data_IF_733745610588
#
_entry.id   IF_733745610588
#
_cell.length_a   1.000
_cell.length_b   1.000
_cell.length_c   1.000
_cell.angle_alpha   90.00
_cell.angle_beta   90.00
_cell.angle_gamma   90.00
#
_symmetry.space_group_name_H-M   'P 1'
#
loop_
_entity.id
_entity.type
_entity.pdbx_description
1 polymer ?
#
# COMPACT_ATOMS: atom_id res chain seq x y z
N UNK A 1 5.20 -3.44 -23.63
CA UNK A 1 6.40 -3.76 -22.57
C UNK A 1 6.68 -2.44 -21.82
N UNK A 2 6.23 -2.29 -20.67
CA UNK A 2 6.42 -0.89 -20.06
C UNK A 2 5.69 -1.33 -18.25
N UNK A 3 6.77 -2.17 -17.86
CA UNK A 3 6.91 -2.40 -16.18
C UNK A 3 7.06 -1.32 -15.85
N UNK A 4 6.78 -0.28 -15.36
CA UNK A 4 6.90 0.84 -14.08
C UNK A 4 6.84 0.49 -12.83
N UNK A 5 8.18 -0.29 -12.84
CA UNK A 5 8.50 -0.05 -11.15
C UNK A 5 8.96 1.20 -10.59
N UNK A 6 8.32 1.66 -9.69
CA UNK A 6 9.13 2.83 -8.21
C UNK A 6 10.26 1.71 -7.90
N UNK A 7 11.25 2.75 -8.24
CA UNK A 7 12.59 2.25 -7.77
C UNK A 7 12.63 2.76 -6.04
N UNK A 8 12.41 2.00 -5.68
CA UNK A 8 12.83 2.68 -3.73
C UNK A 8 14.57 2.81 -3.25
N UNK A 9 14.79 3.38 -3.13
CA UNK A 9 16.43 3.72 -2.83
C UNK A 9 17.06 3.29 -1.56
N UNK A 10 16.28 2.86 -0.86
CA UNK A 10 16.79 2.22 0.43
C UNK A 10 17.76 1.21 0.52
N UNK A 11 18.92 0.91 0.57
CA UNK A 11 20.27 -0.01 1.00
C UNK A 11 19.41 -1.13 1.55
N UNK A 12 19.54 -2.30 0.72
CA UNK A 12 19.27 -3.60 1.09
C UNK A 12 20.36 -3.93 1.74
N UNK A 13 20.26 -4.04 3.08
CA UNK A 13 21.78 -4.51 4.43
C UNK A 13 21.85 -5.63 3.95
N UNK A 14 23.55 -5.63 3.00
CA UNK A 14 24.49 -7.12 2.79
C UNK A 14 25.74 -6.32 3.12
N UNK A 15 26.32 -6.90 4.31
CA UNK A 15 27.64 -7.18 4.30
C UNK A 15 28.38 -5.89 5.26
N UNK A 16 28.46 -6.27 6.77
CA UNK A 16 29.66 -5.62 7.18
C UNK A 16 30.68 -5.74 6.75
N UNK A 17 31.85 -4.60 6.84
CA UNK A 17 33.29 -4.30 6.62
C UNK A 17 33.54 -3.48 7.51
N UNK A 18 34.51 -4.05 8.46
CA UNK A 18 35.09 -3.01 9.28
C UNK A 18 36.52 -2.53 8.65
N UNK A 19 36.89 -1.88 8.53
CA UNK A 19 38.07 -0.99 7.78
C UNK A 19 39.10 -0.81 9.69
N UNK A 20 40.12 -1.66 8.95
CA UNK A 20 41.48 -1.23 9.24
C UNK A 20 43.11 -1.82 8.39
N UNK A 21 43.81 -0.40 8.15
CA UNK A 21 44.99 -0.68 7.20
C UNK A 21 46.06 -1.21 8.04
N UNK A 22 46.66 -1.97 6.57
CA UNK A 22 48.13 -2.69 6.70
C UNK A 22 48.45 -3.59 5.92
N UNK A 23 49.60 -2.93 4.93
CA UNK A 23 50.82 -3.44 4.22
C UNK A 23 50.88 -4.64 3.28
N UNK A 24 51.11 -4.42 2.21
CA UNK A 24 51.82 -5.21 1.44
C UNK A 24 51.78 -6.45 1.54
N UNK A 25 51.51 -8.33 0.70
CA UNK A 25 52.57 -8.15 -0.42
C UNK A 25 52.15 -9.20 -1.39
N UNK A 26 51.54 -9.52 -2.71
CA UNK A 26 50.86 -10.78 -3.38
C UNK A 26 52.41 -11.35 -3.35
N UNK A 27 52.66 -12.67 -3.82
CA UNK A 27 51.84 -13.16 -5.16
C UNK A 27 51.53 -14.77 -5.10
N UNK A 28 50.63 -15.12 -6.24
CA UNK A 28 51.05 -16.09 -6.76
C UNK A 28 49.82 -17.67 -6.84
N UNK A 29 49.14 -17.88 -7.99
CA UNK A 29 48.26 -18.74 -8.70
C UNK A 29 48.75 -20.14 -7.91
N UNK A 30 47.80 -21.28 -8.03
CA UNK A 30 47.59 -22.37 -8.84
C UNK A 30 45.95 -23.06 -9.44
N UNK A 31 45.59 -23.04 -10.39
CA UNK A 31 44.39 -23.85 -10.46
C UNK A 31 44.90 -25.25 -10.01
N UNK A 32 43.48 -26.26 -9.85
CA UNK A 32 43.62 -27.29 -10.17
C UNK A 32 42.44 -28.13 -10.15
N UNK A 33 41.90 -29.42 -10.38
CA UNK A 33 40.33 -29.21 -10.89
C UNK A 33 39.63 -30.43 -10.26
N UNK A 34 38.53 -30.41 -10.13
CA UNK A 34 37.10 -31.61 -10.09
C UNK A 34 35.98 -31.50 -9.52
N UNK A 35 34.96 -31.80 -10.22
CA UNK A 35 33.82 -32.96 -9.64
C UNK A 35 33.17 -32.71 -8.64
N UNK A 36 31.97 -32.69 -9.30
CA UNK A 36 30.24 -33.02 -8.59
C UNK A 36 30.37 -34.27 -7.30
N UNK A 37 29.39 -33.76 -6.26
CA UNK A 37 28.49 -34.68 -5.82
C UNK A 37 27.42 -33.46 -5.26
N UNK A 38 25.87 -34.08 -5.44
CA UNK A 38 24.96 -33.97 -4.82
C UNK A 38 25.00 -34.40 -3.38
N UNK A 39 24.68 -34.00 -2.41
CA UNK A 39 23.79 -34.65 -0.85
C UNK A 39 23.09 -33.66 -0.41
N UNK A 40 22.03 -34.22 -0.45
CA UNK A 40 20.68 -33.97 0.38
C UNK A 40 21.37 -33.49 1.95
N UNK A 41 21.44 -32.59 3.20
CA UNK A 41 21.70 -32.94 4.38
C UNK A 41 19.93 -31.84 4.56
N UNK A 42 19.44 -33.14 5.59
CA UNK A 42 17.94 -32.75 6.28
C UNK A 42 18.58 -31.90 7.34
N UNK A 43 18.12 -30.77 8.02
CA UNK A 43 18.84 -29.98 9.24
C UNK A 43 16.96 -29.67 9.68
N UNK A 44 17.25 -30.60 10.64
CA UNK A 44 16.02 -29.91 11.87
C UNK A 44 16.16 -29.19 12.30
N UNK A 45 15.65 -28.05 11.78
CA UNK A 45 15.61 -26.81 13.43
C UNK A 45 14.36 -27.01 13.88
N UNK A 46 14.42 -27.49 14.88
CA UNK A 46 12.72 -27.09 16.08
C UNK A 46 13.03 -25.30 16.33
N UNK A 47 11.76 -25.45 16.07
CA UNK A 47 10.95 -24.02 16.37
C UNK A 47 11.33 -23.79 17.59
N UNK A 48 11.27 -22.63 18.31
CA UNK A 48 10.50 -21.86 18.95
C UNK A 48 9.27 -21.70 19.54
N UNK A 49 8.62 -22.37 19.72
CA UNK A 49 6.94 -21.85 20.56
C UNK A 49 6.95 -20.72 21.02
N UNK A 50 6.55 -19.52 20.60
CA UNK A 50 6.29 -18.17 21.39
C UNK A 50 4.72 -18.36 21.83
N UNK A 51 4.51 -18.57 22.76
CA UNK A 51 2.70 -18.82 23.38
C UNK A 51 1.78 -17.59 22.60
N UNK A 52 0.97 -17.89 21.35
CA UNK A 52 -0.20 -16.92 21.27
C UNK A 52 -1.12 -16.41 21.83
N UNK A 53 -1.40 -15.35 22.36
CA UNK A 53 -2.76 -14.78 23.06
C UNK A 53 -3.79 -15.35 22.31
N UNK A 54 -4.53 -16.35 22.55
CA UNK A 54 -6.05 -16.67 22.80
C UNK A 54 -6.78 -15.53 21.87
N UNK A 55 -7.54 -15.61 21.22
CA UNK A 55 -8.41 -14.74 20.40
C UNK A 55 -9.42 -15.37 20.98
N UNK A 56 -10.79 -14.25 21.83
CA UNK A 56 -12.26 -15.23 22.36
C UNK A 56 -12.95 -15.25 21.26
N UNK A 57 -14.05 -16.64 21.44
CA UNK A 57 -14.78 -16.76 20.59
C UNK A 57 -15.32 -15.77 20.12
N UNK A 58 -16.09 -14.93 19.00
CA UNK A 58 -17.32 -14.29 18.87
C UNK A 58 -18.56 -15.32 19.65
N UNK A 59 -19.35 -14.78 20.16
CA UNK A 59 -20.44 -15.34 20.97
C UNK A 59 -21.53 -15.07 19.87
N UNK A 60 -22.11 -16.36 19.11
CA UNK A 60 -23.35 -16.48 18.57
C UNK A 60 -24.25 -16.19 19.76
N UNK A 61 -25.03 -15.39 19.23
CA UNK A 61 -26.03 -14.35 20.85
C UNK A 61 -27.15 -15.23 21.53
N UNK A 62 -26.58 -15.67 22.30
CA UNK A 62 -28.13 -16.49 23.18
C UNK A 62 -27.95 -15.34 24.37
N UNK A 63 -28.99 -14.92 25.04
CA UNK A 63 -29.04 -14.38 25.38
C UNK A 63 -29.19 -14.74 27.53
N UNK A 64 -28.17 -14.35 27.98
CA UNK A 64 -28.08 -14.55 29.68
C UNK A 64 -26.82 -13.24 29.99
N UNK A 65 -27.72 -12.37 30.84
CA UNK A 65 -26.72 -11.08 31.69
C UNK A 65 -25.29 -11.25 31.54
N UNK A 66 -24.67 -10.07 30.76
CA UNK A 66 -23.39 -9.69 31.38
C UNK A 66 -23.19 -8.55 30.39
N UNK A 67 -22.47 -7.62 30.84
CA UNK A 67 -22.40 -6.17 30.82
C UNK A 67 -21.62 -6.14 29.32
N UNK A 68 -22.31 -6.11 27.96
CA UNK A 68 -22.03 -5.91 26.62
C UNK A 68 -20.93 -4.76 26.74
N UNK A 69 -19.51 -4.76 26.52
CA UNK A 69 -19.09 -3.23 25.71
C UNK A 69 -20.13 -3.12 24.45
N UNK A 70 -20.83 -1.92 24.65
CA UNK A 70 -21.33 -1.46 23.61
C UNK A 70 -20.46 -1.25 22.25
N UNK A 71 -20.27 -2.09 21.33
CA UNK A 71 -19.77 -1.90 20.08
C UNK A 71 -19.73 -0.35 19.52
N UNK A 72 -18.40 -0.27 19.34
CA UNK A 72 -18.08 1.61 19.53
C UNK A 72 -18.83 1.65 18.17
N UNK A 73 -19.83 2.65 17.83
CA UNK A 73 -20.22 3.34 16.58
C UNK A 73 -18.92 3.42 15.65
N UNK A 74 -18.82 2.91 14.60
CA UNK A 74 -17.78 3.52 13.71
C UNK A 74 -18.51 4.31 12.56
N UNK A 75 -18.08 5.37 13.02
CA UNK A 75 -18.52 6.70 11.98
C UNK A 75 -17.37 7.00 10.95
N UNK A 76 -16.49 6.52 10.77
CA UNK A 76 -15.51 6.59 10.01
C UNK A 76 -15.20 5.80 8.86
N UNK A 77 -15.02 5.70 7.61
CA UNK A 77 -15.09 4.84 6.77
C UNK A 77 -13.53 4.28 6.63
N UNK A 78 -12.18 5.18 6.39
CA UNK A 78 -11.21 4.55 6.56
C UNK A 78 -10.27 5.74 7.26
N UNK A 79 -9.39 5.82 8.25
CA UNK A 79 -8.54 6.04 8.75
C UNK A 79 -6.87 5.77 7.97
N UNK A 80 -6.19 6.92 7.24
CA UNK A 80 -4.95 6.25 7.15
C UNK A 80 -4.25 6.50 8.11
N UNK A 81 -2.37 5.76 8.17
CA UNK A 81 -1.87 5.88 9.44
C UNK A 81 -0.27 6.13 8.70
N UNK A 82 -0.20 7.94 9.50
CA UNK A 82 1.41 7.74 8.76
C UNK A 82 1.09 8.17 6.96
N UNK A 83 2.89 8.57 6.73
CA UNK A 83 2.90 8.52 5.31
C UNK A 83 1.92 9.88 4.66
N UNK A 84 1.79 10.82 5.53
CA UNK A 84 1.63 12.27 5.23
C UNK A 84 2.88 13.13 4.92
N UNK A 85 3.50 13.06 3.33
CA UNK A 85 3.90 13.73 3.34
C UNK A 85 3.64 15.08 1.77
N UNK A 86 4.69 16.19 1.60
CA UNK A 86 4.17 16.72 0.65
C UNK A 86 5.26 16.05 -0.89
N UNK A 87 4.60 15.88 -2.00
CA UNK A 87 5.12 15.45 -3.15
C UNK A 87 5.95 16.61 -3.96
N UNK A 88 6.90 16.40 -4.10
CA UNK A 88 7.91 17.55 -4.84
C UNK A 88 8.08 17.06 -6.18
N UNK A 89 7.33 17.46 -6.91
CA UNK A 89 7.02 16.95 -8.65
C UNK A 89 8.32 17.60 -9.44
N UNK A 90 8.83 16.77 -10.18
CA UNK A 90 10.18 17.47 -10.68
C UNK A 90 10.50 16.77 -11.76
N UNK A 91 10.59 17.01 -13.06
CA UNK A 91 11.39 16.86 -14.27
C UNK A 91 13.12 16.74 -14.58
N UNK A 92 13.88 15.88 -14.23
CA UNK A 92 14.89 15.89 -14.28
C UNK A 92 15.45 15.34 -15.34
N UNK A 93 16.76 15.91 -16.05
CA UNK A 93 17.37 14.78 -17.13
C UNK A 93 17.73 13.94 -16.63
N UNK A 94 18.15 12.71 -15.81
CA UNK A 94 18.34 11.60 -15.04
C UNK A 94 18.19 11.45 -13.66
N UNK A 95 17.39 10.32 -13.91
CA UNK A 95 16.86 9.82 -11.90
C UNK A 95 18.54 9.39 -11.33
N UNK A 96 18.11 9.97 -9.97
CA UNK A 96 19.44 10.22 -8.96
C UNK A 96 20.09 8.78 -9.04
N UNK A 97 21.56 8.29 -8.89
CA UNK A 97 22.23 6.98 -9.07
C UNK A 97 22.09 6.47 -8.03
N UNK A 98 22.66 5.24 -7.82
CA UNK A 98 22.25 4.38 -7.36
C UNK A 98 23.01 4.29 -6.64
N UNK A 99 24.39 4.86 -6.14
CA UNK A 99 25.41 4.63 -4.96
C UNK A 99 25.16 5.99 -3.87
N UNK A 100 24.68 5.36 -2.82
CA UNK A 100 24.23 6.09 -1.56
C UNK A 100 24.57 7.57 -1.35
N UNK A 101 26.45 7.65 -1.28
CA UNK A 101 26.69 9.51 -1.49
C UNK A 101 26.75 10.14 -2.65
N UNK A 102 26.55 9.76 -3.67
CA UNK A 102 25.96 10.01 -4.96
C UNK A 102 25.36 10.65 -5.07
N UNK A 103 23.86 10.15 -4.70
CA UNK A 103 22.60 10.00 -4.45
C UNK A 103 22.09 10.92 -3.52
N UNK A 104 22.54 11.24 -2.04
CA UNK A 104 22.60 12.23 -1.36
C UNK A 104 23.28 13.52 -1.57
N UNK A 105 24.49 13.67 -2.19
CA UNK A 105 25.02 14.71 -2.92
C UNK A 105 24.29 15.43 -4.04
N UNK A 106 23.77 14.94 -4.81
CA UNK A 106 22.14 15.10 -6.43
C UNK A 106 21.17 15.78 -5.08
N UNK A 107 20.88 14.58 -4.08
CA UNK A 107 19.53 15.60 -3.36
C UNK A 107 19.88 16.85 -2.14
N UNK A 108 21.24 16.93 -1.96
CA UNK A 108 21.47 17.97 -1.18
C UNK A 108 21.61 19.01 -2.33
N UNK A 109 21.72 18.84 -3.44
CA UNK A 109 21.91 19.64 -5.01
C UNK A 109 20.58 20.22 -5.07
N UNK A 110 19.68 19.63 -5.29
CA UNK A 110 18.28 19.75 -5.84
C UNK A 110 17.58 20.54 -4.92
N UNK A 111 17.92 20.22 -3.15
CA UNK A 111 16.74 20.47 -2.39
C UNK A 111 17.40 22.15 -1.77
N UNK A 112 18.44 22.74 -2.30
CA UNK A 112 18.97 23.91 -2.27
C UNK A 112 18.17 25.10 -2.73
N UNK A 113 17.29 24.77 -3.64
CA UNK A 113 16.45 25.81 -3.60
C UNK A 113 14.78 24.89 -4.03
N UNK A 114 14.00 24.61 -2.92
CA UNK A 114 13.11 23.69 -3.57
C UNK A 114 12.25 24.57 -4.29
N UNK A 115 11.21 23.90 -4.99
CA UNK A 115 10.63 24.59 -6.11
C UNK A 115 9.08 25.53 -5.64
N UNK A 116 8.50 26.08 -6.45
CA UNK A 116 7.45 26.94 -5.98
C UNK A 116 6.44 25.76 -5.82
N UNK A 117 5.38 26.62 -5.41
CA UNK A 117 4.29 25.72 -4.40
C UNK A 117 3.50 24.96 -5.82
N UNK A 118 3.91 25.38 -7.17
CA UNK A 118 3.05 24.87 -8.29
C UNK A 118 3.52 23.17 -8.27
N UNK A 119 4.71 22.91 -7.94
CA UNK A 119 5.36 21.70 -7.77
C UNK A 119 4.93 20.74 -7.07
N UNK A 120 4.24 21.19 -5.97
CA UNK A 120 3.80 20.63 -4.42
C UNK A 120 2.33 19.57 -5.02
N UNK A 121 2.63 18.81 -4.05
CA UNK A 121 0.92 17.95 -4.49
C UNK A 121 0.99 17.33 -2.80
N UNK A 122 -0.20 17.04 -2.27
CA UNK A 122 -0.33 15.74 -1.62
C UNK A 122 0.36 14.44 -1.18
N UNK A 123 1.40 14.01 -0.91
CA UNK A 123 1.76 13.13 -1.41
C UNK A 123 1.44 11.24 0.10
N UNK A 124 1.82 10.15 -0.63
CA UNK A 124 1.90 9.08 0.29
C UNK A 124 0.02 8.69 0.75
N UNK A 125 0.16 8.33 1.93
CA UNK A 125 -0.92 7.59 2.77
C UNK A 125 -2.73 9.04 1.90
N UNK A 126 -2.22 10.58 1.40
CA UNK A 126 -2.78 11.21 1.31
C UNK A 126 -4.13 10.94 0.05
N UNK A 127 -3.22 10.13 -0.97
CA UNK A 127 -3.29 9.84 -2.09
C UNK A 127 -4.76 8.85 -2.22
N UNK A 128 -4.36 7.54 -0.94
CA UNK A 128 -5.96 6.85 -0.33
C UNK A 128 -6.28 7.50 -0.15
N UNK A 129 -6.75 8.72 0.90
CA UNK A 129 -7.95 9.36 1.50
C UNK A 129 -8.56 10.14 0.29
N UNK A 130 -7.69 11.09 -0.44
CA UNK A 130 -8.01 11.73 -1.30
C UNK A 130 -9.20 10.99 -2.33
N UNK A 131 -8.48 9.89 -2.63
CA UNK A 131 -8.96 8.92 -3.87
C UNK A 131 -10.91 8.19 -2.95
N UNK A 132 -10.60 7.89 -1.73
CA UNK A 132 -11.77 7.41 -1.03
C UNK A 132 -12.28 8.32 -0.50
N UNK A 133 -12.32 9.68 -0.29
CA UNK A 133 -13.11 10.59 -0.02
C UNK A 133 -13.96 10.89 -1.42
N UNK A 134 -13.29 10.95 -2.11
CA UNK A 134 -13.50 11.06 -3.80
C UNK A 134 -14.64 10.17 -4.10
N UNK A 135 -14.45 9.34 -4.04
CA UNK A 135 -15.39 7.89 -3.97
C UNK A 135 -16.85 8.06 -2.92
N UNK A 136 -16.72 8.91 -2.27
CA UNK A 136 -17.94 9.18 -1.26
C UNK A 136 -17.69 8.33 0.11
N UNK A 137 -16.28 7.96 0.22
CA UNK A 137 -15.89 7.54 2.16
C UNK A 137 -15.69 8.60 2.87
N UNK A 138 -16.53 8.45 3.99
CA UNK A 138 -15.47 9.41 5.32
C UNK A 138 -14.20 9.14 5.89
N UNK A 139 -13.14 9.73 5.40
CA UNK A 139 -11.68 9.64 5.54
C UNK A 139 -11.29 10.42 7.20
N UNK A 140 -10.44 9.82 7.28
CA UNK A 140 -9.63 10.86 8.21
C UNK A 140 -8.19 10.20 7.61
N UNK A 141 -7.01 11.47 8.02
CA UNK A 141 -5.63 11.07 8.10
C UNK A 141 -4.94 11.35 9.45
N UNK A 142 -4.21 9.86 9.95
CA UNK A 142 -3.84 10.01 11.17
C UNK A 142 -1.93 10.21 11.19
N UNK A 143 -1.25 10.85 11.42
CA UNK A 143 0.15 11.20 11.51
C UNK A 143 0.53 12.36 11.67
N UNK A 144 1.87 12.59 11.55
CA UNK A 144 2.60 13.76 11.41
C UNK A 144 2.73 14.71 10.70
N UNK A 145 2.49 16.25 10.89
CA UNK A 145 2.58 16.98 10.35
C UNK A 145 2.91 18.32 10.52
N UNK A 146 3.90 18.81 10.44
CA UNK A 146 4.82 20.21 10.66
C UNK A 146 3.98 21.31 10.79
N UNK A 147 4.12 22.26 11.86
CA UNK A 147 3.24 23.56 11.67
C UNK A 147 4.24 24.70 10.41
N UNK A 148 4.64 24.49 9.72
CA UNK A 148 5.53 25.25 8.43
C UNK A 148 4.62 24.67 7.22
N UNK A 149 5.07 25.91 5.98
CA UNK A 149 4.29 25.86 4.97
C UNK A 149 3.68 24.97 3.86
N UNK A 150 4.63 23.71 4.03
CA UNK A 150 4.39 22.23 3.38
C UNK A 150 3.11 21.81 4.54
N UNK A 151 3.40 21.70 5.85
CA UNK A 151 2.39 21.32 6.72
C UNK A 151 0.75 21.82 6.46
N UNK A 152 1.18 22.93 6.69
CA UNK A 152 -0.22 23.67 5.97
C UNK A 152 -0.97 23.78 5.05
N UNK A 153 -0.36 23.02 3.41
CA UNK A 153 -0.48 22.82 2.40
C UNK A 153 -1.35 21.73 2.70
N UNK A 154 -0.45 20.57 3.33
CA UNK A 154 -1.31 19.64 3.44
C UNK A 154 -2.69 19.45 4.35
N UNK A 155 -2.29 20.56 5.59
CA UNK A 155 -3.68 20.33 6.16
C UNK A 155 -5.09 20.79 5.06
N UNK A 156 -4.45 21.91 3.95
CA UNK A 156 -5.67 22.86 3.24
C UNK A 156 -5.49 22.13 1.92
N UNK A 157 -5.00 21.48 1.68
CA UNK A 157 -5.39 20.30 0.32
C UNK A 157 -6.52 19.19 1.11
N UNK A 158 -6.10 18.61 2.27
CA UNK A 158 -6.86 17.60 2.78
C UNK A 158 -8.58 18.13 3.21
N UNK A 159 -8.51 19.17 3.92
CA UNK A 159 -9.59 19.84 4.22
C UNK A 159 -10.69 20.70 3.11
N UNK A 160 -9.86 20.52 1.94
CA UNK A 160 -10.37 21.20 0.76
C UNK A 160 -11.31 19.52 -0.03
N UNK A 161 -10.87 18.72 0.10
CA UNK A 161 -11.21 17.45 -0.05
C UNK A 161 -12.11 17.14 0.99
N UNK A 162 -12.28 17.24 2.02
CA UNK A 162 -13.19 17.37 3.11
C UNK A 162 -12.53 15.96 4.01
N UNK A 163 -11.29 15.81 4.31
CA UNK A 163 -10.97 15.31 4.92
C UNK A 163 -10.08 15.60 5.98
N UNK A 164 -10.69 15.15 6.93
CA UNK A 164 -10.34 15.23 8.68
C UNK A 164 -8.73 14.64 9.37
N UNK A 165 -7.60 15.52 9.78
CA UNK A 165 -6.70 15.46 10.29
C UNK A 165 -6.44 15.34 12.15
N UNK A 166 -6.25 13.54 12.09
CA UNK A 166 -5.53 13.80 13.39
C UNK A 166 -3.88 13.63 13.53
N UNK A 167 -3.31 14.69 14.42
CA UNK A 167 -2.27 14.84 14.36
C UNK A 167 -1.37 13.85 15.25
N UNK A 168 -0.27 13.68 15.29
CA UNK A 168 0.91 12.76 15.86
C UNK A 168 1.67 13.29 16.22
N UNK A 169 1.32 14.69 17.31
CA UNK A 169 2.19 15.39 17.69
C UNK A 169 2.86 15.62 19.54
N UNK A 170 3.67 14.73 19.62
CA UNK A 170 4.13 14.53 21.57
C UNK A 170 4.25 15.70 21.45
N UNK A 171 3.48 16.29 22.08
CA UNK A 171 3.95 17.80 23.19
C UNK A 171 4.49 17.15 24.15
N UNK A 172 5.82 16.90 24.25
CA UNK A 172 6.78 16.62 25.21
C UNK A 172 8.10 18.06 25.83
N UNK A 173 7.67 18.88 26.76
CA UNK A 173 8.20 20.05 27.08
C UNK A 173 9.87 19.69 27.15
N UNK A 174 10.11 18.62 27.20
CA UNK A 174 11.35 17.82 27.75
C UNK A 174 12.16 16.62 26.43
N UNK A 175 12.23 17.41 25.66
CA UNK A 175 12.50 17.30 23.95
C UNK A 175 13.08 17.90 23.66
N UNK A 176 14.17 18.49 23.51
CA UNK A 176 15.15 19.50 22.72
C UNK A 176 14.94 18.74 21.38
N UNK A 177 13.62 18.88 20.93
CA UNK A 177 14.21 18.60 18.99
C UNK A 177 14.51 19.81 18.41
N UNK A 178 15.36 19.92 17.27
CA UNK A 178 15.70 20.44 16.34
C UNK A 178 13.96 21.15 15.53
N UNK A 179 14.30 22.17 15.32
CA UNK A 179 12.92 22.61 14.41
C UNK A 179 12.76 21.26 12.90
N UNK A 180 13.88 21.12 12.91
CA UNK A 180 13.97 19.78 11.69
C UNK A 180 13.22 18.76 11.80
N UNK A 181 13.45 18.50 12.90
CA UNK A 181 12.75 16.74 13.49
C UNK A 181 11.14 16.70 13.32
N UNK A 182 10.55 18.34 13.49
CA UNK A 182 9.12 18.09 14.01
C UNK A 182 8.66 18.62 12.35
N UNK A 183 9.30 18.69 11.00
CA UNK A 183 8.96 19.31 9.44
C UNK A 183 8.24 18.58 9.42
N UNK A 184 7.09 18.82 8.23
CA UNK A 184 6.25 17.39 7.28
C UNK A 184 7.34 16.81 6.40
N UNK A 185 7.13 15.71 6.12
CA UNK A 185 8.03 15.28 5.40
C UNK A 185 7.66 15.91 4.23
N UNK A 186 9.55 15.71 3.40
CA UNK A 186 9.26 15.69 1.92
C UNK A 186 9.55 14.99 0.91
N UNK A 187 9.09 14.27 -0.25
CA UNK A 187 9.37 12.95 -1.19
C UNK A 187 9.59 14.14 -2.61
N UNK A 188 10.63 13.85 -2.65
CA UNK A 188 10.91 13.97 -4.18
C UNK A 188 10.68 13.35 -4.76
N UNK A 189 9.76 13.47 -6.37
CA UNK A 189 8.58 12.57 -7.10
C UNK A 189 9.57 13.30 -8.61
N UNK A 190 10.78 12.08 -8.74
CA UNK A 190 11.92 13.20 -10.13
C UNK A 190 10.91 12.15 -11.31
N UNK A 191 10.92 12.75 -12.46
CA UNK A 191 10.49 12.13 -13.54
C UNK A 191 11.58 12.44 -14.37
N UNK A 192 12.11 11.11 -15.26
CA UNK A 192 12.92 11.17 -16.15
C UNK A 192 12.35 11.61 -17.77
N UNK A 193 13.17 11.94 -18.80
CA UNK A 193 12.41 11.96 -19.67
C UNK A 193 11.76 10.74 -20.98
N UNK A 194 12.11 9.57 -20.02
CA UNK A 194 11.51 8.59 -20.36
C UNK A 194 10.44 7.78 -19.64
N UNK A 195 9.70 8.89 -19.10
CA UNK A 195 9.02 8.63 -17.81
C UNK A 195 9.07 8.19 -16.88
N UNK A 196 10.40 7.60 -16.09
CA UNK A 196 10.19 6.87 -14.88
C UNK A 196 10.28 8.10 -14.16
N UNK A 197 9.82 6.88 -12.81
CA UNK A 197 9.70 7.83 -11.42
C UNK A 197 11.02 7.27 -10.80
N UNK A 198 11.54 8.08 -9.86
CA UNK A 198 12.52 8.23 -8.52
C UNK A 198 12.27 8.78 -7.31
N UNK A 199 11.31 8.23 -6.45
CA UNK A 199 11.05 8.59 -5.31
C UNK A 199 12.18 8.69 -4.36
N UNK A 200 12.44 9.87 -3.41
CA UNK A 200 13.31 10.33 -2.62
C UNK A 200 12.73 11.16 -1.62
N UNK A 201 12.97 10.29 -0.12
CA UNK A 201 12.65 11.39 1.23
C UNK A 201 14.08 11.86 1.79
N UNK A 202 13.68 12.62 2.91
CA UNK A 202 14.68 12.41 3.73
C UNK A 202 15.09 11.04 4.68
N UNK A 203 14.16 10.29 4.88
CA UNK A 203 14.14 9.51 4.99
C UNK A 203 14.53 8.23 4.65
N UNK A 204 14.87 8.12 3.58
CA UNK A 204 15.73 7.27 2.61
C UNK A 204 17.51 7.49 3.17
N UNK A 205 17.74 8.87 3.90
CA UNK A 205 19.59 8.75 4.41
C UNK A 205 19.59 8.48 5.86
N UNK A 206 18.33 8.32 6.31
CA UNK A 206 18.41 7.87 7.92
C UNK A 206 17.69 6.51 7.70
N UNK A 207 18.89 5.66 9.09
CA UNK A 207 18.40 4.80 9.53
C UNK A 207 17.34 4.47 10.20
N UNK A 208 17.10 5.29 11.31
CA UNK A 208 16.26 5.49 12.09
C UNK A 208 15.10 6.34 11.47
N UNK A 209 13.48 5.87 11.82
CA UNK A 209 12.45 6.59 11.30
C UNK A 209 12.24 7.98 11.57
N UNK A 210 11.66 9.02 10.33
CA UNK A 210 11.33 10.08 10.32
C UNK A 210 11.10 10.85 11.80
N UNK A 211 10.27 10.17 12.70
CA UNK A 211 9.41 11.14 13.36
C UNK A 211 10.16 9.74 14.92
N UNK A 212 11.37 9.14 14.87
CA UNK A 212 11.50 8.29 15.69
C UNK A 212 11.37 8.73 17.48
N UNK A 213 11.13 9.84 17.86
CA UNK A 213 10.63 10.31 19.12
C UNK A 213 9.60 10.49 19.32
N UNK A 214 8.13 9.92 18.12
CA UNK A 214 7.22 9.36 18.76
C UNK A 214 7.50 8.01 19.49
N UNK A 215 6.62 7.87 20.60
CA UNK A 215 6.78 6.45 21.46
C UNK A 215 5.87 6.00 21.82
N UNK A 216 4.70 6.45 21.69
CA UNK A 216 3.02 6.39 22.10
C UNK A 216 2.09 7.33 21.06
N UNK A 217 0.98 5.85 20.60
CA UNK A 217 0.05 6.46 20.47
C UNK A 217 -0.95 7.50 21.20
N UNK A 218 -1.61 9.20 20.81
CA UNK A 218 -2.30 9.61 21.84
C UNK A 218 -3.83 9.08 22.19
N UNK A 219 -4.39 9.94 22.78
CA UNK A 219 -6.04 9.76 23.09
C UNK A 219 -6.42 9.73 21.59
N UNK A 220 -6.40 10.74 21.30
CA UNK A 220 -6.83 11.01 19.69
C UNK A 220 -6.75 9.90 18.58
N UNK A 221 -5.72 9.26 18.56
CA UNK A 221 -5.18 8.76 17.53
C UNK A 221 -5.97 7.46 17.89
N UNK A 222 -5.58 6.93 18.79
CA UNK A 222 -6.57 5.53 19.47
C UNK A 222 -7.74 5.63 19.12
N UNK A 223 -8.45 6.71 19.38
CA UNK A 223 -10.21 7.01 19.23
C UNK A 223 -10.41 7.38 17.26
N UNK A 224 -9.47 7.67 16.85
CA UNK A 224 -9.57 7.99 15.23
C UNK A 224 -9.57 6.31 14.72
N UNK A 225 -8.42 5.55 15.32
CA UNK A 225 -8.70 3.87 15.29
C UNK A 225 -10.09 3.40 15.24
N UNK A 226 -10.09 3.57 16.40
CA UNK A 226 -11.48 2.89 17.02
C UNK A 226 -13.05 3.15 16.50
N UNK A 227 -12.93 4.29 15.84
CA UNK A 227 -14.01 4.87 14.98
C UNK A 227 -14.33 4.59 13.58
N UNK A 228 -13.01 3.93 13.30
CA UNK A 228 -13.00 3.80 11.13
C UNK A 228 -13.53 2.42 11.55
N UNK A 229 -13.77 2.00 10.14
CA UNK A 229 -14.08 0.87 9.68
C UNK A 229 -12.87 -0.11 8.95
N UNK A 230 -12.00 0.68 8.40
CA UNK A 230 -10.78 0.22 8.24
C UNK A 230 -9.86 1.36 8.54
N UNK A 231 -8.63 0.74 8.93
CA UNK A 231 -7.23 1.53 9.08
C UNK A 231 -6.48 0.72 8.02
N UNK A 232 -5.96 1.89 7.34
CA UNK A 232 -4.76 1.65 6.07
C UNK A 232 -3.36 1.84 6.63
N UNK A 233 -2.52 0.91 6.51
CA UNK A 233 -1.21 0.91 6.90
C UNK A 233 -0.09 0.81 5.39
N UNK A 234 0.76 1.06 5.32
CA UNK A 234 1.68 0.91 4.15
C UNK A 234 3.20 0.79 5.23
N UNK A 235 3.78 -0.20 3.75
CA UNK A 235 5.01 -0.09 4.19
C UNK A 235 6.51 0.88 4.13
N UNK A 236 5.84 2.09 3.59
CA UNK A 236 6.80 3.23 4.28
C UNK A 236 6.14 4.00 5.54
N UNK A 237 5.14 3.14 6.08
CA UNK A 237 4.98 3.70 7.27
C UNK A 237 6.38 3.65 8.31
N UNK A 238 7.00 2.59 7.89
CA UNK A 238 8.11 2.46 8.74
C UNK A 238 9.28 3.34 8.61
N UNK A 239 9.54 4.11 7.46
CA UNK A 239 10.11 5.27 7.21
C UNK A 239 9.56 6.39 8.06
N UNK A 240 8.75 6.26 8.91
CA UNK A 240 8.38 7.61 9.85
C UNK A 240 8.40 6.98 11.21
N UNK A 241 7.57 6.05 11.11
CA UNK A 241 6.92 5.70 12.81
C UNK A 241 7.88 4.34 13.18
N UNK A 242 8.08 4.24 14.50
CA UNK A 242 9.11 3.70 14.96
C UNK A 242 8.74 1.96 14.81
N UNK A 243 8.93 0.83 14.69
CA UNK A 243 8.24 -0.78 14.67
C UNK A 243 7.29 -0.76 16.04
N UNK A 244 7.68 -0.63 17.11
CA UNK A 244 7.03 -0.45 18.41
C UNK A 244 5.47 0.38 17.99
N UNK A 245 5.59 1.43 17.90
CA UNK A 245 4.18 2.40 17.73
C UNK A 245 3.41 1.81 16.74
N UNK A 246 4.07 1.04 15.28
CA UNK A 246 2.96 0.78 14.46
C UNK A 246 2.29 -1.11 15.01
N UNK A 247 2.90 -1.77 16.07
CA UNK A 247 2.56 -2.61 16.88
C UNK A 247 1.25 -1.94 17.38
N UNK A 248 1.17 -1.33 17.99
CA UNK A 248 0.81 -0.39 18.92
C UNK A 248 -0.33 0.18 18.20
N UNK A 249 -0.56 0.65 16.81
CA UNK A 249 -1.49 0.61 16.07
C UNK A 249 -2.38 -0.34 15.56
N UNK A 250 -1.65 -1.26 15.08
CA UNK A 250 -2.24 -2.74 15.03
C UNK A 250 -3.15 -3.14 16.09
N UNK A 251 -2.44 -2.99 17.53
CA UNK A 251 -3.28 -3.92 19.03
C UNK A 251 -4.48 -3.24 19.15
N UNK A 252 -4.60 -1.42 18.63
CA UNK A 252 -5.75 -0.47 19.00
C UNK A 252 -6.94 -1.11 17.99
N UNK A 253 -5.98 -1.62 16.51
CA UNK A 253 -7.19 -1.78 15.24
C UNK A 253 -7.95 -2.90 15.88
N UNK A 254 -7.02 -4.04 16.07
CA UNK A 254 -7.64 -5.37 16.78
C UNK A 254 -8.47 -5.77 17.72
N UNK A 255 -8.03 -4.86 18.56
CA UNK A 255 -9.18 -4.55 20.12
C UNK A 255 -10.51 -3.86 20.27
N UNK A 256 -10.48 -3.23 19.12
CA UNK A 256 -11.69 -2.29 18.74
C UNK A 256 -12.25 -2.52 17.14
N UNK A 257 -12.18 -4.35 17.37
CA UNK A 257 -12.54 -4.66 15.70
C UNK A 257 -12.47 -3.91 13.99
N UNK A 258 -11.39 -3.00 13.94
CA UNK A 258 -11.40 -1.84 13.14
C UNK A 258 -10.78 -2.84 11.88
N UNK A 259 -11.17 -3.12 10.57
CA UNK A 259 -10.16 -3.80 9.45
C UNK A 259 -9.16 -3.17 9.30
N UNK A 260 -8.19 -4.24 9.09
CA UNK A 260 -6.41 -3.58 8.95
C UNK A 260 -6.41 -3.72 7.22
N UNK A 261 -6.18 -2.72 6.50
CA UNK A 261 -5.70 -3.18 5.14
C UNK A 261 -4.43 -2.86 5.07
N UNK A 262 -3.31 -3.67 4.65
CA UNK A 262 -1.64 -3.19 3.95
C UNK A 262 -1.61 -3.26 3.12
N UNK A 263 -0.43 -2.49 2.84
CA UNK A 263 0.25 -2.22 1.24
C UNK A 263 1.61 -2.42 1.60
N UNK A 264 2.29 -3.49 1.74
CA UNK A 264 3.62 -3.71 2.06
C UNK A 264 4.43 -2.62 0.99
N UNK A 265 4.04 -2.58 -0.08
CA UNK A 265 4.96 -1.68 -1.04
C UNK A 265 6.15 -2.26 -1.53
N UNK A 266 6.97 -1.55 -2.33
CA UNK A 266 8.45 -1.23 -2.24
C UNK A 266 9.36 -2.04 -1.35
N UNK A 267 9.03 -1.57 -0.11
CA UNK A 267 9.50 -1.57 1.68
C UNK A 267 9.17 -3.10 1.90
N UNK A 268 8.18 -3.92 1.46
CA UNK A 268 8.16 -5.35 1.83
C UNK A 268 9.41 -6.02 2.15
N UNK A 269 10.18 -5.78 0.79
CA UNK A 269 11.22 -6.94 0.57
C UNK A 269 12.70 -6.24 1.75
N UNK A 270 12.19 -5.17 1.92
CA UNK A 270 13.53 -4.57 2.69
C UNK A 270 13.11 -4.70 3.93
N UNK A 271 12.02 -4.32 4.43
CA UNK A 271 11.66 -4.82 5.81
C UNK A 271 11.73 -6.11 6.33
N UNK A 272 11.44 -7.73 5.34
CA UNK A 272 11.87 -8.75 6.07
C UNK A 272 13.00 -9.22 5.57
N UNK A 273 13.84 -8.53 5.22
CA UNK A 273 15.84 -8.59 5.12
C UNK A 273 16.50 -7.42 6.45
N UNK A 274 15.34 -6.37 7.02
CA UNK A 274 15.75 -6.08 7.61
C UNK A 274 15.92 -5.91 9.56
N UNK A 275 16.07 -4.83 10.22
CA UNK A 275 16.19 -5.48 11.77
C UNK A 275 15.27 -6.11 11.80
N UNK A 276 15.82 -6.90 12.96
CA UNK A 276 14.85 -7.69 14.11
C UNK A 276 13.48 -7.33 14.29
N UNK A 277 12.94 -5.99 14.83
CA UNK A 277 12.06 -5.49 15.00
C UNK A 277 11.46 -5.03 13.66
N UNK A 278 12.08 -4.67 12.61
CA UNK A 278 10.94 -4.05 11.65
C UNK A 278 10.47 -5.57 11.00
N UNK A 279 11.74 -6.77 10.65
CA UNK A 279 10.68 -8.32 10.50
C UNK A 279 9.80 -8.99 11.41
N UNK A 280 9.79 -8.87 12.57
CA UNK A 280 8.62 -8.72 13.74
C UNK A 280 7.32 -8.28 13.36
N UNK A 281 7.60 -6.40 13.08
CA UNK A 281 6.42 -5.83 12.60
C UNK A 281 5.61 -6.37 11.41
N UNK A 282 6.37 -6.20 10.21
CA UNK A 282 5.95 -6.31 8.93
C UNK A 282 5.36 -7.58 9.12
N UNK A 283 5.83 -8.88 9.75
CA UNK A 283 5.47 -10.22 9.70
C UNK A 283 4.08 -10.15 10.87
N UNK A 284 4.04 -9.47 11.56
CA UNK A 284 2.33 -9.18 12.41
C UNK A 284 1.32 -8.64 11.40
N UNK A 285 2.05 -7.25 10.76
CA UNK A 285 0.98 -6.79 9.62
C UNK A 285 0.61 -8.01 8.53
N UNK A 286 1.46 -8.34 7.91
CA UNK A 286 0.90 -9.27 6.95
C UNK A 286 0.15 -10.49 7.36
N UNK A 287 0.23 -10.99 8.67
CA UNK A 287 -0.35 -12.21 9.46
C UNK A 287 -2.01 -11.56 9.60
N UNK A 288 -1.88 -10.41 10.40
CA UNK A 288 -2.95 -9.76 11.12
C UNK A 288 -4.05 -8.49 10.28
N UNK A 289 -3.41 -8.55 8.82
CA UNK A 289 -4.24 -7.49 8.02
C UNK A 289 -5.40 -8.33 7.52
N UNK A 290 -6.32 -8.10 7.76
CA UNK A 290 -7.81 -8.93 6.22
C UNK A 290 -8.08 -8.49 5.24
N UNK A 291 -7.28 -7.61 4.70
CA UNK A 291 -7.10 -7.44 3.38
C UNK A 291 -5.35 -7.07 3.15
N UNK A 292 -4.55 -7.76 2.26
CA UNK A 292 -3.10 -7.50 1.80
C UNK A 292 -3.54 -6.92 -0.02
N UNK A 293 -3.08 -5.83 0.03
CA UNK A 293 -2.61 -5.12 -1.52
C UNK A 293 -1.66 -5.24 -1.92
N UNK A 294 -1.01 -6.02 -3.16
CA UNK A 294 0.34 -6.14 -3.65
C UNK A 294 0.41 -5.88 -4.61
N UNK A 295 1.63 -5.14 -5.26
CA UNK A 295 1.89 -5.89 -7.07
C UNK A 295 2.38 -7.17 -7.06
N UNK A 296 2.00 -8.04 -8.33
CA UNK A 296 2.68 -9.02 -8.97
C UNK A 296 3.71 -9.48 -8.34
N UNK A 297 5.10 -8.62 -8.43
CA UNK A 297 6.25 -8.08 -8.29
C UNK A 297 6.59 -7.91 -6.80
N UNK A 298 5.93 -7.27 -5.70
CA UNK A 298 5.91 -7.34 -4.40
C UNK A 298 5.70 -8.52 -3.76
N UNK A 299 4.48 -9.27 -4.88
CA UNK A 299 3.57 -10.79 -3.87
C UNK A 299 4.88 -11.65 -4.37
N UNK A 300 5.55 -11.81 -5.14
CA UNK A 300 6.97 -12.58 -5.75
C UNK A 300 7.63 -12.49 -5.28
N UNK A 301 8.24 -11.23 -4.18
CA UNK A 301 9.02 -10.74 -3.82
C UNK A 301 9.34 -11.14 -2.40
N UNK A 302 7.95 -11.59 -1.90
CA UNK A 302 7.81 -12.01 0.02
C UNK A 302 7.58 -13.05 -0.15
N UNK A 303 6.99 -14.06 -1.09
CA UNK A 303 7.13 -15.63 -1.03
C UNK A 303 7.69 -15.93 -1.89
N UNK A 304 9.10 -15.51 -2.63
CA UNK A 304 9.63 -15.88 -3.70
C UNK A 304 8.96 -17.05 -4.83
N UNK A 305 7.63 -17.01 -5.39
CA UNK A 305 6.81 -17.62 -6.41
C UNK A 305 6.11 -16.43 -7.00
N UNK A 306 6.52 -16.84 -8.29
CA UNK A 306 6.45 -15.82 -9.73
C UNK A 306 4.90 -15.93 -9.79
N UNK A 307 3.93 -16.82 -9.60
CA UNK A 307 2.35 -17.01 -10.50
C UNK A 307 2.03 -16.34 -9.10
N UNK A 308 1.04 -15.38 -9.99
CA UNK A 308 0.60 -14.24 -8.90
C UNK A 308 -0.31 -14.84 -8.09
N UNK A 309 -1.17 -15.61 -8.66
CA UNK A 309 -2.14 -16.74 -7.97
C UNK A 309 -1.67 -17.65 -6.72
N UNK A 310 -0.27 -17.83 -6.93
CA UNK A 310 -0.09 -19.05 -5.84
C UNK A 310 0.58 -18.28 -4.96
N UNK A 311 1.31 -16.90 -5.11
CA UNK A 311 1.82 -15.95 -4.04
C UNK A 311 0.80 -15.19 -3.32
N UNK A 312 -0.05 -15.23 -3.83
CA UNK A 312 -1.53 -14.34 -3.19
C UNK A 312 -1.87 -15.35 -2.28
N UNK A 313 -2.10 -16.69 -2.87
CA UNK A 313 -2.91 -18.08 -1.88
C UNK A 313 -1.09 -17.96 -0.71
N UNK A 314 -0.35 -18.20 -0.91
CA UNK A 314 0.51 -18.55 0.34
C UNK A 314 0.69 -17.48 1.55
N UNK A 315 0.24 -16.19 0.59
CA UNK A 315 0.18 -15.12 1.90
C UNK A 315 -1.02 -15.69 2.21
N UNK A 316 -2.21 -15.72 2.26
CA UNK A 316 -3.67 -15.92 2.04
C UNK A 316 -3.54 -16.95 3.41
N UNK A 317 -2.98 -18.03 3.13
CA UNK A 317 -2.66 -19.09 4.27
C UNK A 317 -1.44 -18.66 5.43
N UNK A 318 -0.68 -18.27 5.28
CA UNK A 318 0.16 -17.76 6.14
C UNK A 318 -0.59 -16.38 7.16
N UNK A 319 -2.03 -15.51 6.61
CA UNK A 319 -2.33 -14.93 7.42
C UNK A 319 -3.26 -15.71 8.62
N UNK A 320 -3.58 -15.04 9.43
CA UNK A 320 -4.01 -15.30 10.44
C UNK A 320 -5.97 -14.50 10.42
N UNK A 321 -5.92 -13.77 10.18
CA UNK A 321 -6.92 -12.74 9.64
C UNK A 321 -7.07 -12.45 8.39
N UNK A 322 -6.78 -12.90 7.46
CA UNK A 322 -6.68 -12.45 6.23
C UNK A 322 -7.70 -13.33 5.33
N UNK A 323 -8.39 -12.19 4.51
CA UNK A 323 -9.65 -12.59 4.15
C UNK A 323 -9.67 -12.29 2.24
N UNK A 324 -8.66 -11.76 2.17
CA UNK A 324 -8.38 -10.62 0.80
C UNK A 324 -6.43 -10.55 0.29
N UNK A 325 -6.67 -11.59 -0.80
CA UNK A 325 -5.04 -10.75 -1.24
C UNK A 325 -5.51 -10.54 -2.40
N UNK A 326 -4.97 -9.24 -2.86
CA UNK A 326 -5.48 -8.32 -4.28
C UNK A 326 -3.64 -7.94 -4.83
N UNK A 327 -3.77 -9.33 -5.76
CA UNK A 327 -2.41 -9.10 -6.81
C UNK A 327 -2.79 -7.67 -7.97
N UNK A 328 -1.96 -6.88 -7.44
CA UNK A 328 -2.39 -5.53 -8.78
C UNK A 328 -0.91 -6.12 -10.16
N UNK A 329 -1.51 -5.83 -11.15
CA UNK A 329 -0.51 -6.34 -12.58
C UNK A 329 -0.58 -5.11 -13.48
N UNK A 330 -0.25 -3.75 -12.69
CA UNK A 330 -0.48 -2.89 -14.01
C UNK A 330 -1.89 -2.37 -14.57
N UNK A 331 -1.29 -2.96 -16.43
CA UNK A 331 -2.02 -2.86 -17.58
C UNK A 331 -2.92 -4.21 -17.56
N UNK A 332 -2.28 -5.23 -17.25
CA UNK A 332 -3.07 -6.30 -17.15
C UNK A 332 -4.04 -6.63 -15.93
N UNK A 333 -4.15 -5.83 -15.27
CA UNK A 333 -5.42 -5.57 -14.25
C UNK A 333 -5.04 -6.20 -12.83
N UNK A 334 -6.11 -6.68 -11.51
CA UNK A 334 -5.58 -7.44 -10.51
C UNK A 334 -6.18 -8.84 -10.41
N UNK A 335 -5.97 -9.52 -9.63
CA UNK A 335 -6.86 -10.80 -8.96
C UNK A 335 -7.09 -11.25 -7.43
N UNK A 336 -7.93 -10.76 -6.89
CA UNK A 336 -8.44 -11.28 -5.87
C UNK A 336 -8.60 -12.45 -4.78
N UNK A 337 -7.92 -12.90 -4.01
CA UNK A 337 -8.23 -14.13 -3.86
C UNK A 337 -8.09 -14.53 -2.61
N UNK A 338 -9.32 -15.19 -2.30
CA UNK A 338 -10.13 -15.52 -0.75
C UNK A 338 -9.47 -16.97 -0.56
N UNK A 339 -10.30 -17.24 0.84
CA UNK A 339 -10.03 -19.07 0.90
C UNK A 339 -11.15 -19.71 -0.19
N UNK A 340 -12.00 -19.69 -0.65
CA UNK A 340 -12.67 -20.67 -1.56
C UNK A 340 -13.14 -19.68 -2.55
N UNK A 341 -12.28 -18.68 -3.47
CA UNK A 341 -12.90 -18.29 -4.55
C UNK A 341 -11.34 -17.30 -5.76
N UNK A 342 -11.52 -17.31 -6.69
CA UNK A 342 -10.12 -16.27 -7.14
C UNK A 342 -11.57 -15.52 -8.13
N UNK A 343 -11.21 -14.33 -7.68
CA UNK A 343 -11.71 -12.99 -8.82
C UNK A 343 -10.80 -12.28 -9.45
N UNK A 344 -10.63 -12.60 -11.36
CA UNK A 344 -9.98 -11.51 -12.06
C UNK A 344 -10.27 -10.53 -12.25
N UNK A 345 -10.06 -9.57 -12.75
CA UNK A 345 -10.40 -8.68 -13.18
C UNK A 345 -9.28 -7.67 -14.41
N UNK A 346 -9.53 -7.62 -16.24
CA UNK A 346 -8.54 -7.01 -16.29
C UNK A 346 -8.54 -5.35 -16.00
N UNK A 347 -7.75 -4.69 -16.74
CA UNK A 347 -7.91 -3.53 -16.78
C UNK A 347 -8.30 -2.89 -17.72
N UNK A 348 -8.51 -1.69 -17.43
CA UNK A 348 -9.04 0.00 -18.34
C UNK A 348 -7.61 0.15 -19.33
N UNK A 349 -8.39 -0.14 -20.74
CA UNK A 349 -7.69 0.62 -21.75
C UNK A 349 -7.29 1.69 -21.65
N UNK A 350 -6.38 2.40 -21.48
CA UNK A 350 -6.51 4.07 -21.20
C UNK A 350 -5.14 4.83 -21.59
N UNK A 351 -5.39 5.73 -22.23
CA UNK A 351 -3.69 6.87 -22.81
C UNK A 351 -3.22 7.24 -21.45
N UNK A 352 -2.08 6.37 -20.82
CA UNK A 352 -1.38 6.59 -19.67
C UNK A 352 -0.22 7.89 -19.56
N UNK A 353 -0.63 8.68 -19.15
CA UNK A 353 0.53 10.19 -18.57
C UNK A 353 1.37 9.84 -17.19
N UNK A 354 0.62 9.24 -16.70
CA UNK A 354 1.86 8.95 -15.43
C UNK A 354 1.43 7.95 -14.23
N UNK A 355 1.82 7.26 -13.85
CA UNK A 355 1.53 6.15 -12.57
C UNK A 355 1.63 6.25 -11.19
N UNK A 356 2.09 7.19 -10.69
CA UNK A 356 2.00 7.92 -9.31
C UNK A 356 0.57 7.87 -8.58
N UNK A 357 0.37 7.59 -7.31
CA UNK A 357 -1.04 7.28 -6.89
C UNK A 357 -2.21 6.46 -7.52
N UNK A 358 -1.96 5.78 -8.61
CA UNK A 358 -2.48 4.57 -9.50
C UNK A 358 -3.03 3.39 -8.11
N UNK A 359 -1.76 2.89 -7.76
CA UNK A 359 -1.92 1.94 -6.36
C UNK A 359 -2.83 2.40 -5.46
N UNK A 360 -2.51 3.39 -4.89
CA UNK A 360 -3.24 4.36 -3.72
C UNK A 360 -4.82 4.48 -4.04
N UNK A 361 -4.78 4.96 -5.59
CA UNK A 361 -6.59 5.25 -5.67
C UNK A 361 -7.28 3.88 -5.62
N UNK A 362 -6.10 2.81 -6.21
CA UNK A 362 -6.83 1.61 -6.46
C UNK A 362 -7.36 0.98 -4.65
N UNK A 363 -6.66 1.27 -4.09
CA UNK A 363 -6.46 0.79 -2.31
C UNK A 363 -7.94 1.54 -2.32
N UNK A 364 -8.49 2.80 -2.30
CA UNK A 364 -9.48 3.66 -2.12
C UNK A 364 -10.61 2.74 -2.47
N UNK A 365 -10.89 2.27 -3.73
CA UNK A 365 -11.85 1.77 -4.11
C UNK A 365 -11.96 0.06 -3.86
N UNK A 366 -11.09 -0.62 -3.59
CA UNK A 366 -10.80 -2.11 -2.57
C UNK A 366 -11.81 -1.56 -1.26
N UNK A 367 -11.35 -0.52 -0.63
CA UNK A 367 -11.92 0.21 0.83
C UNK A 367 -13.57 0.36 0.67
N UNK A 368 -14.03 0.94 -0.84
CA UNK A 368 -15.71 0.91 -1.20
C UNK A 368 -16.55 0.10 -1.05
N UNK A 369 -15.25 -1.18 -2.19
CA UNK A 369 -15.94 -2.22 -2.44
C UNK A 369 -16.55 -3.17 -1.04
N UNK A 370 -15.18 -3.00 -0.18
CA UNK A 370 -15.15 -4.12 1.14
C UNK A 370 -16.17 -3.38 2.12
N UNK A 371 -16.54 -1.98 2.09
CA UNK A 371 -17.36 -1.40 3.25
C UNK A 371 -18.75 -1.25 2.64
N UNK A 372 -19.21 -2.14 1.28
CA UNK A 372 -20.28 -1.76 0.59
C UNK A 372 -21.00 -3.55 0.38
N UNK A 373 -20.21 -4.40 0.69
CA UNK A 373 -20.29 -5.84 0.78
C UNK A 373 -20.74 -5.83 -0.93
N UNK A 374 -19.88 -5.20 -1.93
CA UNK A 374 -19.80 -5.44 -2.98
C UNK A 374 -19.32 -6.79 -3.55
N UNK A 375 -19.96 -7.66 -4.48
CA UNK A 375 -19.35 -8.65 -5.10
C UNK A 375 -17.77 -8.40 -5.99
N UNK A 376 -17.36 -9.71 -5.49
CA UNK A 376 -15.72 -9.72 -5.69
C UNK A 376 -15.39 -8.59 -6.77
N UNK A 377 -16.16 -8.87 -8.06
CA UNK A 377 -15.74 -8.64 -9.27
C UNK A 377 -16.52 -7.00 -9.86
N UNK A 378 -17.23 -6.46 -8.81
CA UNK A 378 -17.49 -5.52 -8.65
C UNK A 378 -16.91 -4.78 -8.22
N UNK A 379 -15.97 -5.00 -6.54
CA UNK A 379 -14.80 -3.98 -6.27
C UNK A 379 -13.91 -4.58 -7.09
N UNK A 380 -13.14 -5.55 -7.88
CA UNK A 380 -11.95 -4.69 -8.80
C UNK A 380 -12.31 -4.05 -9.68
N UNK A 381 -13.27 -4.54 -10.61
CA UNK A 381 -13.73 -3.83 -12.12
C UNK A 381 -13.76 -1.80 -11.64
N UNK A 382 -14.23 -1.72 -10.16
CA UNK A 382 -14.17 -0.14 -9.51
C UNK A 382 -12.46 -0.01 -9.52
N UNK A 383 -11.68 -0.99 -8.93
CA UNK A 383 -10.44 -0.76 -8.47
C UNK A 383 -9.86 -0.18 -9.44
N UNK A 384 -9.77 -1.39 -10.65
CA UNK A 384 -9.24 -1.01 -12.01
C UNK A 384 -9.55 0.30 -12.91
N UNK A 385 -10.77 0.72 -12.80
CA UNK A 385 -11.61 1.80 -13.33
C UNK A 385 -10.89 2.81 -12.49
N UNK A 386 -10.47 3.10 -10.96
CA UNK A 386 -10.21 4.08 -10.46
C UNK A 386 -8.69 4.40 -10.93
N UNK A 387 -7.88 3.23 -10.63
CA UNK A 387 -6.16 3.34 -11.02
C UNK A 387 -6.00 3.48 -12.59
N UNK A 388 -7.07 3.14 -13.16
CA UNK A 388 -6.98 3.40 -14.70
C UNK A 388 -6.85 5.21 -14.74
N UNK A 389 -8.38 5.36 -14.23
CA UNK A 389 -8.64 7.13 -14.04
C UNK A 389 -7.65 7.80 -13.51
N UNK A 390 -7.06 7.69 -12.50
CA UNK A 390 -5.73 7.97 -12.07
C UNK A 390 -4.42 8.16 -12.99
N UNK A 391 -4.24 7.43 -13.75
CA UNK A 391 -3.45 7.31 -14.52
C UNK A 391 -3.40 7.94 -16.07
N UNK A 392 -4.55 8.75 -16.05
CA UNK A 392 -4.92 9.38 -16.99
C UNK A 392 -4.34 11.00 -17.02
N UNK A 393 -3.81 11.22 -15.58
CA UNK A 393 -3.90 12.40 -15.30
C UNK A 393 -2.34 12.29 -14.72
N UNK A 394 -1.74 13.95 -14.08
CA UNK A 394 -0.16 13.98 -13.75
C UNK A 394 -0.30 13.53 -12.56
N UNK A 395 -0.57 12.37 -11.71
CA UNK A 395 -0.86 12.07 -10.58
C UNK A 395 -0.63 11.92 -9.05
N UNK A 396 -0.95 11.83 -8.31
CA UNK A 396 -0.49 12.41 -6.51
C UNK A 396 -1.89 13.40 -6.37
N UNK A 397 -2.03 13.46 -5.17
CA UNK A 397 -2.67 14.30 -4.39
C UNK A 397 -4.06 15.27 -5.51
N UNK A 398 -4.22 16.29 -5.34
CA UNK A 398 -5.12 17.10 -6.21
C UNK A 398 -5.65 16.41 -7.65
N UNK A 399 -4.63 15.76 -8.23
CA UNK A 399 -4.77 14.83 -9.65
C UNK A 399 -4.83 13.76 -9.58
N UNK A 400 -5.20 13.23 -8.53
CA UNK A 400 -5.35 12.04 -8.45
C UNK A 400 -7.41 11.89 -8.90
N UNK A 401 -7.70 10.63 -9.33
CA UNK A 401 -8.72 10.74 -10.42
C UNK A 401 -10.12 11.52 -9.65
N UNK A 402 -11.15 12.11 -10.65
CA UNK A 402 -12.45 12.94 -10.11
C UNK A 402 -13.22 11.65 -10.61
N UNK A 403 -14.50 11.38 -9.62
CA UNK A 403 -15.62 10.95 -9.74
C UNK A 403 -15.94 10.89 -10.85
N UNK A 404 -16.32 12.10 -11.35
CA UNK A 404 -16.62 12.08 -12.85
C UNK A 404 -16.04 11.19 -13.94
N UNK A 405 -14.90 11.13 -13.75
CA UNK A 405 -13.74 10.60 -14.58
C UNK A 405 -13.78 9.34 -14.41
N UNK A 406 -14.15 8.22 -13.15
CA UNK A 406 -13.96 6.84 -12.94
C UNK A 406 -15.18 6.90 -13.51
N UNK A 407 -16.38 7.48 -13.27
CA UNK A 407 -17.32 7.04 -14.29
C UNK A 407 -17.78 7.35 -15.79
N UNK A 408 -17.00 8.26 -16.29
CA UNK A 408 -16.90 7.89 -17.44
C UNK A 408 -15.95 6.83 -18.15
N UNK A 409 -14.79 6.41 -17.56
CA UNK A 409 -14.14 5.04 -17.88
C UNK A 409 -14.72 3.91 -17.90
N UNK A 410 -15.74 4.07 -16.81
CA UNK A 410 -16.61 2.71 -16.38
C UNK A 410 -17.68 2.24 -17.86
N UNK A 411 -18.22 3.61 -18.32
CA UNK A 411 -19.32 3.95 -19.25
C UNK A 411 -18.62 3.73 -20.67
N UNK A 412 -17.19 3.72 -20.94
CA UNK A 412 -16.59 3.49 -21.85
C UNK A 412 -16.40 2.19 -22.34
N UNK A 413 -16.20 1.23 -20.97
CA UNK A 413 -16.44 -0.19 -20.61
C UNK A 413 -15.16 -1.22 -21.73
N UNK A 414 -13.80 -0.28 -21.83
CA UNK A 414 -13.18 -0.53 -22.53
C UNK A 414 -12.02 -1.07 -21.91
N UNK A 415 -11.60 -3.11 -21.73
CA UNK A 415 -10.78 -3.57 -20.92
C UNK A 415 -9.59 -3.95 -22.17
N UNK A 416 -8.51 -3.94 -21.08
CA UNK A 416 -7.47 -4.28 -21.82
C UNK A 416 -7.44 -6.33 -21.48
N UNK A 417 -8.52 -6.82 -22.53
CA UNK A 417 -8.68 -8.30 -22.44
C UNK A 417 -7.22 -9.09 -23.49
N UNK A 418 -6.38 -9.61 -22.46
CA UNK A 418 -5.81 -10.46 -23.10
C UNK A 418 -5.73 -12.01 -22.49
N UNK A 419 -6.84 -12.66 -23.52
CA UNK A 419 -7.58 -13.76 -23.30
C UNK A 419 -5.95 -15.02 -23.05
N UNK A 420 -5.06 -14.79 -24.10
CA UNK A 420 -3.81 -15.80 -23.96
C UNK A 420 -3.18 -15.69 -22.07
N UNK A 421 -2.81 -14.46 -21.79
CA UNK A 421 -2.31 -13.74 -20.70
C UNK A 421 -3.30 -14.95 -19.34
N UNK A 422 -4.63 -14.47 -19.55
CA UNK A 422 -5.24 -14.84 -18.46
C UNK A 422 -5.80 -16.53 -18.41
N UNK A 423 -5.76 -17.41 -19.87
CA UNK A 423 -5.76 -18.73 -20.05
C UNK A 423 -4.36 -19.46 -19.74
N UNK A 424 -3.13 -18.58 -19.62
CA UNK A 424 -1.86 -19.15 -19.15
C UNK A 424 -1.72 -19.20 -17.62
N UNK A 425 -2.16 -18.04 -17.26
CA UNK A 425 -2.44 -17.96 -15.56
C UNK A 425 -3.60 -18.53 -14.78
N UNK A 426 -4.21 -18.99 -15.52
CA UNK A 426 -5.48 -19.96 -14.56
C UNK A 426 -5.08 -21.77 -15.19
N UNK A 427 -4.87 -21.56 -16.05
CA UNK A 427 -4.76 -23.52 -16.45
C UNK A 427 -4.07 -24.01 -15.20
N UNK A 428 -3.16 -23.56 -14.65
CA UNK A 428 -2.25 -24.38 -13.13
C UNK A 428 -2.96 -24.39 -12.33
N UNK A 429 -3.90 -23.29 -12.22
CA UNK A 429 -4.63 -23.07 -10.50
C UNK A 429 -6.65 -23.73 -10.90
N UNK A 430 -6.90 -23.91 -11.36
CA UNK A 430 -8.27 -24.37 -11.52
C UNK A 430 -8.80 -25.42 -10.35
N UNK A 431 -7.62 -26.31 -9.89
CA UNK A 431 -8.13 -27.54 -9.64
C UNK A 431 -8.79 -27.97 -8.35
N UNK A 432 -9.58 -26.63 -7.94
CA UNK A 432 -10.19 -26.74 -6.43
C UNK A 432 -11.44 -25.45 -5.96
N UNK A 433 -11.53 -24.27 -6.87
CA UNK A 433 -11.88 -23.55 -6.51
C UNK A 433 -12.61 -22.55 -7.52
N UNK A 434 -13.48 -21.64 -6.85
CA UNK A 434 -14.31 -20.85 -7.63
C UNK A 434 -14.00 -19.59 -8.52
N UNK A 435 -13.40 -19.67 -9.42
CA UNK A 435 -12.85 -19.06 -10.17
C UNK A 435 -13.75 -18.18 -10.74
N UNK A 436 -13.85 -16.39 -10.62
CA UNK A 436 -14.45 -15.92 -11.68
C UNK A 436 -13.75 -14.79 -12.23
N UNK A 437 -13.60 -14.60 -13.63
CA UNK A 437 -13.44 -14.03 -14.17
C UNK A 437 -14.61 -12.31 -15.49
N UNK A 438 -14.31 -11.63 -14.75
CA UNK A 438 -14.47 -10.25 -15.80
C UNK A 438 -14.54 -10.61 -17.03
N UNK A 439 -15.32 -9.87 -18.07
CA UNK A 439 -15.24 -10.53 -19.70
C UNK A 439 -16.18 -8.93 -20.20
N UNK A 440 -15.51 -8.29 -21.24
CA UNK A 440 -16.55 -7.80 -22.41
C UNK A 440 -17.93 -8.83 -22.79
N UNK A 441 -17.44 -9.52 -22.98
CA UNK A 441 -18.53 -10.70 -23.60
C UNK A 441 -18.84 -11.90 -22.63
N UNK A 442 -20.36 -12.30 -23.07
CA UNK A 442 -21.18 -12.99 -21.85
C UNK A 442 -20.93 -14.47 -22.90
N UNK A 443 -20.14 -15.10 -22.59
CA UNK A 443 -19.75 -16.76 -22.73
C UNK A 443 -20.53 -17.73 -22.54
N UNK A 444 -21.48 -18.27 -22.08
CA UNK A 444 -22.10 -19.49 -21.77
C UNK A 444 -21.29 -20.80 -22.78
N UNK A 445 -20.47 -20.88 -21.89
CA UNK A 445 -19.34 -22.11 -21.97
C UNK A 445 -19.58 -23.27 -21.02
N UNK A 446 -19.05 -24.64 -20.93
CA UNK A 446 -19.04 -25.29 -20.41
C UNK A 446 -17.14 -25.49 -19.61
N UNK A 447 -17.16 -24.63 -18.88
CA UNK A 447 -15.99 -24.05 -18.31
C UNK A 447 -15.66 -24.47 -16.88
N UNK A 448 -14.68 -24.78 -15.74
CA UNK A 448 -14.96 -24.41 -14.81
C UNK A 448 -15.09 -23.15 -13.94
N UNK A 449 -14.28 -22.43 -15.17
CA UNK A 449 -14.56 -20.20 -15.35
C UNK A 449 -16.14 -19.77 -14.87
N UNK A 450 -16.17 -19.01 -14.52
CA UNK A 450 -17.93 -18.02 -14.13
C UNK A 450 -17.21 -17.25 -15.08
N UNK A 451 -17.92 -17.02 -15.84
CA UNK A 451 -17.69 -15.52 -16.46
C UNK A 451 -19.03 -14.37 -16.20
N UNK A 452 -18.22 -13.09 -15.42
CA UNK A 452 -19.38 -11.66 -15.29
C UNK A 452 -19.18 -10.93 -16.49
N UNK A 453 -20.17 -10.65 -17.40
CA UNK A 453 -19.85 -9.26 -17.93
C UNK A 453 -19.73 -8.26 -17.25
N UNK A 454 -18.98 -7.58 -18.05
CA UNK A 454 -18.59 -6.01 -17.60
C UNK A 454 -20.10 -5.37 -17.63
N UNK A 455 -20.74 -5.17 -18.31
CA UNK A 455 -21.64 -4.37 -18.26
C UNK A 455 -23.10 -4.58 -17.54
N UNK A 456 -22.92 -5.84 -16.46
CA UNK A 456 -23.74 -6.25 -15.50
C UNK A 456 -22.89 -5.56 -14.46
N UNK A 457 -21.86 -5.56 -14.84
CA UNK A 457 -20.74 -4.88 -13.37
C UNK A 457 -21.05 -3.38 -13.20
N UNK A 458 -21.19 -2.59 -14.90
CA UNK A 458 -20.83 -0.70 -14.96
C UNK A 458 -22.59 -0.90 -14.31
N UNK A 459 -23.60 -1.34 -14.62
CA UNK A 459 -24.79 -1.18 -14.49
C UNK A 459 -25.41 -1.17 -12.75
N UNK A 460 -24.66 -1.61 -12.25
CA UNK A 460 -24.72 -2.24 -10.63
C UNK A 460 -24.11 -1.56 -10.20
N UNK A 461 -23.06 -0.73 -10.47
CA UNK A 461 -22.27 -0.05 -10.06
C UNK A 461 -22.16 1.31 -10.08
N UNK A 462 -22.43 1.94 -11.18
CA UNK A 462 -22.46 3.08 -11.54
C UNK A 462 -23.58 3.72 -10.37
N UNK A 463 -24.99 3.34 -9.97
CA UNK A 463 -25.95 3.74 -8.72
C UNK A 463 -24.80 4.12 -7.88
N UNK A 464 -24.19 2.76 -7.64
CA UNK A 464 -23.97 3.31 -6.00
C UNK A 464 -22.99 4.12 -5.93
N UNK A 465 -22.53 4.63 -6.95
CA UNK A 465 -21.22 5.69 -7.17
C UNK A 465 -22.24 7.05 -6.90
N UNK A 466 -23.85 6.99 -7.57
CA UNK A 466 -24.48 8.09 -7.94
C UNK A 466 -24.89 8.74 -6.13
N UNK A 467 -25.03 7.88 -5.24
CA UNK A 467 -25.59 8.28 -3.95
C UNK A 467 -24.72 8.52 -3.04
N UNK A 468 -23.29 8.55 -3.28
CA UNK A 468 -22.31 9.07 -2.55
C UNK A 468 -22.35 10.70 -2.29
N UNK A 469 -23.26 11.07 -1.12
CA UNK A 469 -23.39 12.74 -0.23
C UNK A 469 -22.26 13.51 -1.32
N UNK A 470 -22.53 14.39 -2.09
CA UNK A 470 -21.32 15.44 -2.08
C UNK A 470 -21.36 16.63 -0.93
N UNK A 471 -20.06 15.94 -0.29
CA UNK A 471 -19.81 17.02 0.97
C UNK A 471 -19.30 18.19 0.60
N UNK A 472 -20.62 18.77 -0.10
CA UNK A 472 -20.70 20.18 -0.43
C UNK A 472 -20.54 21.03 0.93
N UNK A 473 -19.52 20.77 1.84
CA UNK A 473 -20.12 21.59 3.52
C UNK A 473 -18.89 22.54 3.53
N UNK A 474 -19.41 24.03 2.70
CA UNK A 474 -18.55 25.27 3.02
C UNK A 474 -18.41 25.77 4.36
N UNK A 475 -17.80 25.15 5.51
CA UNK A 475 -17.84 25.78 6.48
C UNK A 475 -17.30 26.95 6.06
N UNK A 476 -18.29 28.76 6.14
CA UNK A 476 -17.73 29.59 7.30
C UNK A 476 -17.31 29.69 8.28
#
# INVERSE_FOLDING_TARGET
MHHHAAISFKPSSNGLFSLNPGIFQNPSFVIGPFRNKLRYSLLNCRGIEIPLPKLPPRINSVNNGSTSIAAAVKDVDIATLGNLCVDIVLNVPELPPKPLEQRQAYMEQLSKSPPDKRYWEAGGNCNVAIAAARLGLHCISVGHVGDEIYGRFLIDVLSDEGISIVGMNERSEALNLSSADNETLLCWVLVDPSQRHGFCSRADFSADPAFSWMSRLSTEVKMAIRKSKILFCNGYDFDELSPSLLESALECAVESGTSIFFDPGPRGRSLIAGRPEEQRTIGKLLRMSEVLLLTSEEAASLTGINDPILAGQELLNNGVCTKWVIVKMGPKGSILITKSSITCAPAFKVNIIDTVGCGDSFVAAVAFGFIHDLPLSYTLTLANAVGAATATGCGAGRNVASLGKVRELLKESNLNEDEKFWDEVLSDNVNSRDVTVLSKMVVNGNSEVNRVSLLKVVSEVLPKLEFAPKMTGSFK
#
